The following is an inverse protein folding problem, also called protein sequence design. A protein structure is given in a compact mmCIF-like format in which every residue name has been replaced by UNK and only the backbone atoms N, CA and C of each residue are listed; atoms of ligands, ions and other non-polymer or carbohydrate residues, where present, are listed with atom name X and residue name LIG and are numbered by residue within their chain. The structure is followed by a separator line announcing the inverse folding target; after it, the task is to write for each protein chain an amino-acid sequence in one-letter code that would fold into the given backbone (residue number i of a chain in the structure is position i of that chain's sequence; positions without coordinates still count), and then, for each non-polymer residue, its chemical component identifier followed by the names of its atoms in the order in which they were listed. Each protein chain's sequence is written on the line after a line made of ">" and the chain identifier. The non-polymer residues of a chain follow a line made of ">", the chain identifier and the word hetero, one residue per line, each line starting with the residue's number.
data_IF_500848646820
#
_entry.id   IF_500848646820
#
_cell.length_a   1.000
_cell.length_b   1.000
_cell.length_c   1.000
_cell.angle_alpha   90.00
_cell.angle_beta   90.00
_cell.angle_gamma   90.00
#
_symmetry.space_group_name_H-M   'P 1'
#
loop_
_entity.id
_entity.type
_entity.pdbx_description
1 polymer ?
#
# COMPACT_ATOMS: atom_id res chain seq x y z
N UNK A 1 -10.29 -17.54 47.35
CA UNK A 1 -10.89 -16.65 47.59
C UNK A 1 -10.23 -15.54 47.20
N UNK A 2 -9.38 -15.09 46.01
CA UNK A 2 -8.46 -14.34 46.00
C UNK A 2 -8.20 -13.74 44.57
N UNK A 3 -7.91 -12.07 44.38
CA UNK A 3 -8.48 -11.50 43.51
C UNK A 3 -7.63 -12.03 42.40
N UNK A 4 -7.05 -12.91 42.23
CA UNK A 4 -6.00 -13.54 40.97
C UNK A 4 -6.65 -14.60 40.41
N UNK A 5 -7.81 -15.00 40.54
CA UNK A 5 -8.34 -16.13 39.55
C UNK A 5 -8.38 -15.57 38.26
N UNK A 6 -8.07 -16.40 37.77
CA UNK A 6 -8.06 -16.53 36.04
C UNK A 6 -9.52 -16.12 35.47
N UNK A 7 -10.19 -16.83 35.89
CA UNK A 7 -11.85 -16.39 35.59
C UNK A 7 -12.55 -14.53 35.82
N UNK A 8 -11.47 -14.22 37.00
CA UNK A 8 -11.69 -12.37 36.88
C UNK A 8 -11.34 -12.12 35.95
N UNK A 9 -10.24 -11.91 34.93
CA UNK A 9 -9.13 -11.47 34.29
C UNK A 9 -10.16 -11.54 32.91
N UNK A 10 -11.16 -13.15 32.65
CA UNK A 10 -11.62 -13.18 31.37
C UNK A 10 -12.83 -12.34 31.91
N UNK A 11 -13.52 -11.98 32.79
CA UNK A 11 -14.74 -11.54 32.74
C UNK A 11 -14.38 -9.70 32.85
N UNK A 12 -13.03 -9.26 32.75
CA UNK A 12 -13.17 -8.35 32.64
C UNK A 12 -12.40 -7.92 31.17
N UNK A 13 -11.87 -9.11 30.30
CA UNK A 13 -11.80 -8.64 28.71
C UNK A 13 -13.24 -8.41 28.40
N UNK A 14 -14.10 -9.57 28.42
CA UNK A 14 -15.04 -9.62 28.22
C UNK A 14 -16.04 -8.02 27.99
N UNK A 15 -15.50 -7.53 29.14
CA UNK A 15 -16.32 -5.86 29.59
C UNK A 15 -15.75 -5.24 28.46
N UNK A 16 -14.57 -5.37 28.46
CA UNK A 16 -13.29 -4.76 27.82
C UNK A 16 -14.09 -4.31 26.34
N UNK A 17 -14.47 -5.51 25.78
CA UNK A 17 -15.20 -6.08 24.59
C UNK A 17 -16.08 -5.27 24.49
N UNK A 18 -17.17 -5.63 24.79
CA UNK A 18 -18.36 -5.41 25.10
C UNK A 18 -18.19 -3.21 25.32
N UNK A 19 -17.54 -2.57 26.21
CA UNK A 19 -17.02 -1.24 26.13
C UNK A 19 -16.73 -1.17 24.49
N UNK A 20 -15.63 -1.24 24.14
CA UNK A 20 -14.84 -0.22 23.00
C UNK A 20 -15.49 -1.00 21.84
N UNK A 21 -15.95 -2.31 21.86
CA UNK A 21 -17.01 -3.23 20.54
C UNK A 21 -15.71 -3.88 20.06
N UNK A 22 -16.07 -4.77 19.66
CA UNK A 22 -15.47 -5.88 17.86
C UNK A 22 -14.94 -4.85 17.13
N UNK A 23 -15.53 -3.82 16.93
CA UNK A 23 -15.03 -3.34 15.54
C UNK A 23 -13.70 -2.51 15.68
N UNK A 24 -13.99 -1.81 16.98
CA UNK A 24 -12.65 -0.91 17.26
C UNK A 24 -11.18 -1.88 17.87
N UNK A 25 -11.76 -3.10 18.45
CA UNK A 25 -11.00 -4.07 18.40
C UNK A 25 -10.26 -4.84 17.90
N UNK A 26 -10.77 -5.06 16.69
CA UNK A 26 -10.53 -5.67 15.26
C UNK A 26 -9.46 -4.58 14.24
N UNK A 27 -9.73 -3.57 14.27
CA UNK A 27 -9.01 -2.76 13.38
C UNK A 27 -7.71 -2.28 14.10
N UNK A 28 -7.45 -2.11 15.82
CA UNK A 28 -6.57 -1.64 16.24
C UNK A 28 -5.63 -3.08 16.52
N UNK A 29 -6.48 -4.22 16.76
CA UNK A 29 -5.75 -5.26 17.01
C UNK A 29 -5.57 -6.05 15.26
N UNK A 30 -5.63 -5.42 14.52
CA UNK A 30 -4.77 -6.37 13.88
C UNK A 30 -3.60 -5.37 13.11
N UNK A 31 -3.70 -4.08 13.32
CA UNK A 31 -2.05 -3.32 13.24
C UNK A 31 -1.30 -3.71 14.39
N UNK A 32 -1.92 -3.96 15.54
CA UNK A 32 -0.69 -4.11 16.24
C UNK A 32 -0.50 -5.67 16.41
N UNK A 33 -1.50 -6.47 15.83
CA UNK A 33 -0.82 -8.30 15.59
C UNK A 33 -0.27 -8.14 14.35
N UNK A 34 -0.50 -7.26 13.27
CA UNK A 34 0.68 -7.96 11.98
C UNK A 34 2.12 -7.02 13.00
N UNK A 35 2.87 -6.07 13.63
CA UNK A 35 4.22 -5.93 14.31
C UNK A 35 4.20 -7.55 14.99
N UNK A 36 3.29 -7.72 15.97
CA UNK A 36 3.77 -8.77 16.64
C UNK A 36 4.11 -9.96 15.91
N UNK A 37 3.67 -10.26 15.34
CA UNK A 37 3.32 -11.30 13.73
C UNK A 37 4.75 -11.71 12.82
N UNK A 38 4.84 -10.07 12.71
CA UNK A 38 6.26 -10.19 11.82
C UNK A 38 7.75 -10.45 13.22
N UNK A 39 7.58 -9.78 14.55
CA UNK A 39 8.23 -10.34 15.73
C UNK A 39 8.63 -11.85 16.08
N UNK A 40 7.28 -12.28 16.10
CA UNK A 40 7.61 -13.67 16.25
C UNK A 40 7.90 -14.28 14.78
N UNK A 41 7.77 -14.11 13.86
CA UNK A 41 7.71 -14.83 12.29
C UNK A 41 9.35 -14.40 12.67
N UNK A 42 10.62 -13.87 12.68
CA UNK A 42 11.63 -13.44 12.90
C UNK A 42 12.23 -14.03 13.61
N UNK A 43 11.93 -14.28 15.08
CA UNK A 43 12.49 -14.94 15.90
C UNK A 43 11.87 -16.64 16.19
N UNK A 44 11.23 -16.73 15.06
CA UNK A 44 10.87 -18.44 14.97
C UNK A 44 11.90 -19.16 13.59
N UNK A 45 12.28 -17.85 12.61
CA UNK A 45 12.99 -18.25 11.21
C UNK A 45 14.33 -18.03 11.55
N UNK A 46 15.26 -18.06 12.41
CA UNK A 46 15.91 -17.94 13.28
C UNK A 46 16.57 -19.65 13.34
N UNK A 47 15.17 -20.32 13.56
CA UNK A 47 15.80 -21.87 13.43
C UNK A 47 14.74 -22.56 12.22
N UNK A 48 14.43 -21.79 10.60
CA UNK A 48 14.04 -22.24 9.75
C UNK A 48 14.17 -21.86 8.70
N UNK A 49 14.76 -22.45 7.11
CA UNK A 49 15.00 -21.23 5.94
C UNK A 49 13.58 -20.60 5.60
N UNK A 50 14.06 -19.64 4.95
CA UNK A 50 13.15 -18.79 4.44
C UNK A 50 12.41 -19.36 4.04
N UNK A 51 10.72 -19.08 3.99
CA UNK A 51 9.52 -19.04 2.72
C UNK A 51 9.12 -17.78 2.37
N UNK A 52 9.03 -17.33 1.19
CA UNK A 52 8.66 -15.88 1.11
C UNK A 52 7.22 -15.47 0.53
N UNK A 53 6.23 -16.05 1.56
CA UNK A 53 5.42 -15.96 1.41
C UNK A 53 4.32 -15.33 2.36
N UNK A 54 4.11 -14.01 3.10
CA UNK A 54 4.03 -13.67 4.06
C UNK A 54 4.01 -12.05 3.79
N UNK A 55 3.55 -11.90 2.68
CA UNK A 55 2.26 -10.17 2.13
C UNK A 55 1.17 -10.54 2.07
N UNK A 56 0.21 -10.41 3.37
CA UNK A 56 -1.01 -10.63 3.01
C UNK A 56 -1.55 -9.76 4.29
N UNK A 57 -1.92 -9.06 4.21
CA UNK A 57 -2.75 -8.15 4.55
C UNK A 57 -3.83 -7.06 3.37
N UNK A 58 -3.96 -7.08 2.65
CA UNK A 58 -4.66 -6.39 1.14
C UNK A 58 -6.34 -6.85 1.78
N UNK A 59 -7.17 -5.70 1.74
CA UNK A 59 -8.81 -6.26 2.31
C UNK A 59 -8.92 -4.69 1.39
N UNK A 60 -9.46 -3.91 0.57
CA UNK A 60 -10.34 -3.67 -0.71
C UNK A 60 -9.94 -3.04 -1.42
N UNK A 61 -10.22 -3.77 -2.66
CA UNK A 61 -10.41 -3.45 -3.90
C UNK A 61 -11.73 -3.97 -4.46
N UNK A 62 -13.01 -3.54 -4.78
CA UNK A 62 -13.99 -3.49 -5.75
C UNK A 62 -13.36 -3.76 -7.15
N UNK A 63 -13.07 -4.52 -8.41
CA UNK A 63 -12.46 -4.53 -9.69
C UNK A 63 -13.83 -3.75 -10.25
N UNK A 64 -12.68 -2.77 -10.96
CA UNK A 64 -13.92 -2.27 -12.14
C UNK A 64 -12.76 -2.95 -13.28
N UNK A 65 -13.00 -2.78 -14.50
CA UNK A 65 -12.43 -3.81 -15.41
C UNK A 65 -12.15 -2.60 -16.57
N UNK A 66 -11.07 -2.58 -16.65
CA UNK A 66 -10.36 -1.80 -18.03
C UNK A 66 -10.96 -1.82 -19.04
N UNK A 67 -12.37 -1.21 -19.91
CA UNK A 67 -12.89 -1.50 -21.41
C UNK A 67 -12.05 -0.90 -21.86
N UNK A 68 -11.24 -1.83 -23.29
CA UNK A 68 -10.10 -0.83 -24.17
C UNK A 68 -11.72 -0.64 -25.61
N UNK A 69 -11.44 0.83 -25.89
CA UNK A 69 -12.81 1.42 -26.56
C UNK A 69 -11.87 1.86 -27.32
N UNK A 70 -11.29 1.78 -28.60
CA UNK A 70 -11.20 2.05 -29.99
C UNK A 70 -12.08 3.38 -30.46
N UNK A 71 -11.70 4.10 -30.42
CA UNK A 71 -12.40 5.33 -31.65
C UNK A 71 -10.88 5.90 -32.30
N UNK A 72 -10.52 5.52 -33.48
CA UNK A 72 -9.69 6.08 -34.37
C UNK A 72 -11.22 6.91 -35.55
N UNK A 73 -11.33 7.74 -35.83
CA UNK A 73 -11.53 8.14 -37.14
C UNK A 73 -10.34 8.91 -38.25
N UNK A 74 -10.11 8.04 -39.10
CA UNK A 74 -9.20 8.81 -40.77
C UNK A 74 -9.71 10.12 -41.55
N UNK A 75 -8.78 11.06 -41.07
CA UNK A 75 -8.63 12.01 -41.54
C UNK A 75 -7.65 12.65 -42.27
N UNK A 76 -6.24 12.71 -42.84
CA UNK A 76 -5.17 13.44 -42.69
C UNK A 76 -5.59 14.91 -44.00
N UNK A 77 -4.55 16.04 -44.25
CA UNK A 77 -3.84 16.01 -44.32
C UNK A 77 -3.11 17.58 -43.87
N UNK A 78 -2.00 17.88 -43.58
CA UNK A 78 -0.84 18.51 -44.22
C UNK A 78 0.42 18.38 -43.30
N UNK A 79 0.90 17.84 -43.82
CA UNK A 79 2.91 18.35 -43.35
C UNK A 79 3.12 19.46 -44.06
N UNK A 80 4.01 20.28 -43.85
CA UNK A 80 4.53 21.57 -44.17
C UNK A 80 4.97 22.22 -42.72
N UNK A 81 6.08 23.21 -42.35
CA UNK A 81 7.08 23.23 -43.38
C UNK A 81 8.10 23.52 -41.64
N UNK A 82 9.56 23.56 -42.38
CA UNK A 82 10.74 23.41 -41.86
C UNK A 82 10.68 25.36 -41.64
N UNK A 83 10.87 25.96 -40.39
CA UNK A 83 11.49 27.35 -40.32
C UNK A 83 11.89 27.36 -38.46
N UNK A 84 13.38 27.69 -38.63
CA UNK A 84 13.79 28.42 -37.31
C UNK A 84 15.60 27.98 -37.08
N UNK A 85 16.17 28.43 -38.49
CA UNK A 85 17.21 29.04 -38.96
C UNK A 85 17.39 30.39 -38.93
N UNK A 86 17.45 30.89 -38.01
CA UNK A 86 18.04 32.34 -38.29
C UNK A 86 18.56 32.50 -37.00
N UNK A 87 19.68 32.94 -36.45
CA UNK A 87 20.20 33.64 -35.45
C UNK A 87 21.70 33.63 -36.25
N UNK A 88 22.22 34.42 -37.51
CA UNK A 88 23.67 34.45 -37.74
C UNK A 88 24.25 35.15 -36.99
N UNK A 89 25.40 35.33 -36.44
CA UNK A 89 26.69 36.14 -35.90
C UNK A 89 26.62 37.58 -36.23
N UNK A 90 27.11 38.44 -34.98
CA UNK A 90 28.06 39.64 -35.29
C UNK A 90 29.31 39.29 -34.02
N UNK A 91 30.34 39.22 -34.57
CA UNK A 91 31.32 39.96 -34.29
C UNK A 91 31.82 39.61 -32.69
N UNK A 92 32.92 38.99 -32.15
CA UNK A 92 34.17 39.12 -31.56
C UNK A 92 35.25 38.96 -32.27
N UNK A 93 35.77 39.86 -33.25
CA UNK A 93 36.80 40.41 -33.60
C UNK A 93 37.61 40.39 -32.87
N UNK A 94 38.56 39.28 -32.50
CA UNK A 94 40.44 39.74 -32.40
C UNK A 94 41.24 40.89 -31.78
N UNK A 95 41.59 40.31 -30.81
CA UNK A 95 42.77 40.81 -30.12
C UNK A 95 43.67 39.92 -29.32
#
# INVERSE_FOLDING_TARGET
>A
MGIFDWKHWVVILVVVVLVFGTKKLKNLGTDVGESIKGFRKAMNDDEKPADPTTNQAQPAQPTQPVHPQATQPVNAPNTIDVQAQKVEEPIRKDS
#
